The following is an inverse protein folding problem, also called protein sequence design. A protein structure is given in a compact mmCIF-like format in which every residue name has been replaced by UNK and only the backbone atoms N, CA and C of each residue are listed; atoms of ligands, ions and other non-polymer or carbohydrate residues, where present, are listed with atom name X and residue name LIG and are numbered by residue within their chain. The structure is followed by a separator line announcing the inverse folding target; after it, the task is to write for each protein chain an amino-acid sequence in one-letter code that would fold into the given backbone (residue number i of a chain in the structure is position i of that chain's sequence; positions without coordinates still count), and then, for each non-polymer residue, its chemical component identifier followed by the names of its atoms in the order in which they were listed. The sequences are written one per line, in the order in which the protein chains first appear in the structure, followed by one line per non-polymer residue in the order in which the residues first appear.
data_IF_824515296193
#
_entry.id   IF_824515296193
#
_cell.length_a   1.000
_cell.length_b   1.000
_cell.length_c   1.000
_cell.angle_alpha   90.00
_cell.angle_beta   90.00
_cell.angle_gamma   90.00
#
_symmetry.space_group_name_H-M   'P 1'
#
loop_
_entity.id
_entity.type
_entity.pdbx_description
1 polymer ?
#
# COMPACT_ATOMS: atom_id res chain seq x y z
N UNK A 1 -38.23 69.30 43.91
CA UNK A 1 -38.88 68.22 43.41
C UNK A 1 -37.43 67.59 42.34
N UNK A 2 -36.35 66.99 42.97
CA UNK A 2 -35.87 66.41 41.78
C UNK A 2 -36.15 65.49 40.61
N UNK A 3 -36.03 66.04 39.66
CA UNK A 3 -35.96 65.15 38.24
C UNK A 3 -34.76 65.09 38.29
N UNK A 4 -34.08 63.77 37.74
CA UNK A 4 -32.92 63.14 37.31
C UNK A 4 -33.26 63.12 35.96
N UNK A 5 -33.20 63.54 34.46
CA UNK A 5 -33.37 63.31 33.51
C UNK A 5 -32.14 61.90 33.50
N UNK A 6 -32.21 60.58 33.55
CA UNK A 6 -31.14 59.40 32.28
C UNK A 6 -31.18 59.90 31.07
N UNK A 7 -30.78 59.95 30.21
CA UNK A 7 -30.55 59.51 28.72
C UNK A 7 -29.71 58.54 28.81
N UNK A 8 -30.66 57.25 28.70
CA UNK A 8 -30.39 56.26 28.15
C UNK A 8 -29.55 55.92 26.73
N UNK A 9 -28.54 55.18 26.95
CA UNK A 9 -27.88 54.62 25.41
C UNK A 9 -28.35 53.72 24.93
N UNK A 10 -28.15 53.54 23.65
CA UNK A 10 -28.86 52.10 23.11
C UNK A 10 -27.50 51.30 23.36
N UNK A 11 -27.83 49.97 23.58
CA UNK A 11 -27.04 48.88 24.17
C UNK A 11 -27.06 48.13 22.02
N UNK A 12 -26.22 48.25 21.90
CA UNK A 12 -25.55 47.79 20.58
C UNK A 12 -25.45 46.27 20.60
N UNK A 13 -26.48 45.14 20.80
CA UNK A 13 -25.91 43.77 20.94
C UNK A 13 -25.39 43.30 19.51
N UNK A 14 -24.28 43.28 19.66
CA UNK A 14 -23.59 42.73 18.69
C UNK A 14 -23.44 41.36 18.47
N UNK A 15 -24.63 40.66 17.49
CA UNK A 15 -24.21 39.57 17.67
C UNK A 15 -22.88 38.84 17.52
N UNK A 16 -22.49 38.24 18.56
CA UNK A 16 -20.79 37.60 18.80
C UNK A 16 -20.87 36.34 17.25
N UNK A 17 -20.41 36.45 16.41
CA UNK A 17 -20.01 36.22 15.82
C UNK A 17 -19.54 34.11 16.39
N UNK A 18 -20.44 33.58 16.77
CA UNK A 18 -20.42 32.78 17.78
C UNK A 18 -18.88 31.53 17.50
N UNK A 19 -18.09 31.66 18.29
CA UNK A 19 -17.03 30.82 18.08
C UNK A 19 -17.07 29.30 17.23
N UNK A 20 -17.13 29.17 15.97
CA UNK A 20 -16.87 28.48 15.13
C UNK A 20 -15.81 27.25 15.83
N UNK A 21 -16.59 26.31 16.74
CA UNK A 21 -15.67 24.80 16.78
C UNK A 21 -14.59 24.26 15.68
N UNK A 22 -13.90 24.78 15.88
CA UNK A 22 -12.57 23.98 14.55
C UNK A 22 -13.21 22.60 14.31
N UNK A 23 -13.65 22.92 12.87
CA UNK A 23 -14.01 21.49 12.46
C UNK A 23 -12.92 20.67 12.84
N UNK A 24 -12.80 19.50 13.25
CA UNK A 24 -12.82 18.22 12.90
C UNK A 24 -11.71 17.96 11.95
N UNK A 25 -10.46 17.95 11.64
CA UNK A 25 -9.97 17.28 10.69
C UNK A 25 -10.01 16.40 9.87
N UNK A 26 -10.74 16.44 8.56
CA UNK A 26 -11.58 14.76 7.85
C UNK A 26 -10.01 13.96 7.59
N UNK A 27 -10.18 12.69 8.42
CA UNK A 27 -9.03 11.99 8.21
C UNK A 27 -8.61 12.14 6.27
N UNK A 28 -7.31 11.85 6.55
CA UNK A 28 -6.31 12.24 5.10
C UNK A 28 -6.95 10.47 4.34
N UNK A 29 -7.20 10.57 3.39
CA UNK A 29 -7.40 9.49 2.64
C UNK A 29 -5.77 8.85 2.51
N UNK A 30 -6.02 6.95 2.89
CA UNK A 30 -5.14 5.78 3.70
C UNK A 30 -4.85 5.64 2.22
N UNK A 31 -3.08 5.40 2.37
CA UNK A 31 -2.60 5.13 1.24
C UNK A 31 -2.48 3.74 1.18
N UNK A 32 -2.29 3.18 -0.41
CA UNK A 32 -1.93 1.47 -0.37
C UNK A 32 -0.84 1.53 -1.31
N UNK A 33 0.40 0.93 -1.05
CA UNK A 33 1.00 1.29 -1.92
C UNK A 33 1.38 -0.80 -2.29
N UNK A 34 0.86 -0.65 -4.08
CA UNK A 34 0.72 -2.59 -4.36
C UNK A 34 2.07 -1.95 -5.04
N UNK A 35 2.67 -3.39 -5.05
CA UNK A 35 4.14 -3.71 -5.65
C UNK A 35 3.96 -5.17 -6.28
N UNK A 36 3.57 -4.96 -7.77
CA UNK A 36 3.41 -5.92 -8.73
C UNK A 36 4.85 -6.51 -8.67
N UNK A 37 5.23 -7.82 -8.14
CA UNK A 37 6.19 -8.46 -7.95
C UNK A 37 7.12 -8.34 -9.60
N UNK A 38 8.65 -8.80 -9.38
CA UNK A 38 9.16 -9.06 -10.78
C UNK A 38 9.04 -7.80 -12.02
N UNK A 39 9.57 -8.13 -13.13
CA UNK A 39 9.84 -6.90 -13.86
C UNK A 39 11.24 -6.49 -14.69
N UNK A 40 10.95 -5.94 -15.77
CA UNK A 40 11.98 -5.73 -17.05
C UNK A 40 12.68 -7.34 -17.11
N UNK A 41 14.11 -7.53 -16.64
CA UNK A 41 15.08 -8.88 -16.86
C UNK A 41 14.41 -9.88 -16.15
N UNK A 42 13.57 -9.74 -14.97
CA UNK A 42 12.99 -10.97 -14.27
C UNK A 42 11.45 -10.73 -14.55
N UNK A 43 11.39 -12.39 -15.56
CA UNK A 43 9.92 -12.68 -15.31
C UNK A 43 8.92 -13.10 -14.72
N UNK A 44 9.92 -13.48 -13.16
CA UNK A 44 8.70 -13.88 -12.52
C UNK A 44 8.59 -15.26 -12.79
N UNK A 45 7.21 -16.35 -12.23
CA UNK A 45 7.21 -17.89 -12.86
C UNK A 45 6.56 -17.88 -14.41
N UNK A 46 7.02 -18.75 -15.13
CA UNK A 46 6.34 -19.09 -16.58
C UNK A 46 5.43 -20.12 -16.54
N UNK A 47 4.30 -19.30 -17.16
CA UNK A 47 2.76 -20.69 -17.26
C UNK A 47 3.25 -21.44 -18.72
N UNK A 48 2.69 -22.29 -18.35
CA UNK A 48 2.97 -23.67 -19.56
C UNK A 48 2.73 -22.87 -21.30
N UNK A 49 2.53 -21.67 -21.38
CA UNK A 49 1.96 -21.23 -22.44
C UNK A 49 3.13 -20.10 -22.88
N UNK A 50 4.41 -19.68 -21.92
CA UNK A 50 5.01 -18.76 -21.84
C UNK A 50 4.73 -17.72 -21.19
N UNK A 51 3.24 -17.27 -20.47
CA UNK A 51 2.65 -16.76 -19.92
C UNK A 51 4.28 -15.94 -18.99
N UNK A 52 4.03 -14.81 -18.71
CA UNK A 52 5.06 -14.37 -17.68
C UNK A 52 4.28 -13.44 -16.69
N UNK A 53 4.76 -14.26 -15.08
CA UNK A 53 4.04 -13.91 -14.15
C UNK A 53 3.86 -12.13 -14.35
N UNK A 54 5.31 -11.74 -14.42
CA UNK A 54 5.76 -10.17 -14.36
C UNK A 54 4.24 -9.36 -15.05
N UNK A 55 3.76 -9.90 -16.41
CA UNK A 55 2.39 -9.47 -17.08
C UNK A 55 1.48 -9.41 -16.54
N UNK A 56 1.08 -10.44 -15.81
CA UNK A 56 -0.29 -10.95 -15.26
C UNK A 56 -0.29 -9.70 -13.76
N UNK A 57 0.68 -9.86 -13.00
CA UNK A 57 0.69 -9.15 -11.73
C UNK A 57 0.72 -7.51 -11.77
N UNK A 58 1.68 -6.95 -13.06
CA UNK A 58 0.80 -5.80 -13.04
C UNK A 58 -0.13 -4.73 -14.00
N UNK A 59 -1.18 -6.11 -14.32
CA UNK A 59 -2.25 -5.67 -15.49
C UNK A 59 -3.22 -6.24 -13.62
N UNK A 60 -2.91 -6.96 -13.22
CA UNK A 60 -3.73 -7.35 -12.01
C UNK A 60 -3.45 -6.19 -11.32
N UNK A 61 -2.70 -5.36 -10.39
CA UNK A 61 -2.12 -4.31 -9.49
C UNK A 61 -2.99 -2.81 -10.52
N UNK A 62 -3.12 -2.78 -11.81
CA UNK A 62 -3.48 -1.61 -12.32
C UNK A 62 -4.80 -1.75 -11.79
N UNK A 63 -5.60 -2.96 -12.03
CA UNK A 63 -6.53 -3.04 -12.06
C UNK A 63 -7.49 -2.56 -10.41
N UNK A 64 -6.73 -3.52 -9.57
CA UNK A 64 -7.08 -3.26 -8.20
C UNK A 64 -6.75 -1.81 -7.99
N UNK A 65 -6.03 -1.01 -8.79
CA UNK A 65 -5.71 0.49 -7.96
C UNK A 65 -6.80 1.08 -8.49
N UNK A 66 -7.05 0.61 -9.81
CA UNK A 66 -8.88 1.45 -10.32
C UNK A 66 -9.58 1.08 -9.42
N UNK A 67 -9.95 0.03 -9.09
CA UNK A 67 -11.32 -0.31 -7.71
C UNK A 67 -11.39 0.08 -6.75
N UNK A 68 -9.99 0.72 -6.07
CA UNK A 68 -9.54 1.10 -4.71
C UNK A 68 -9.62 2.63 -5.01
N UNK A 69 -9.55 3.08 -5.77
CA UNK A 69 -9.45 4.90 -6.13
C UNK A 69 -11.31 4.83 -6.56
N UNK A 70 -11.85 4.57 -7.28
CA UNK A 70 -13.08 4.13 -7.54
C UNK A 70 -14.02 4.58 -6.48
N UNK A 71 -13.81 4.69 -5.18
CA UNK A 71 -14.69 4.95 -3.88
C UNK A 71 -13.86 6.19 -3.13
N UNK A 72 -12.54 7.13 -3.68
CA UNK A 72 -12.79 8.04 -3.13
C UNK A 72 -11.95 7.70 -1.59
N UNK A 73 -12.03 7.10 -1.36
CA UNK A 73 -11.75 6.62 0.26
C UNK A 73 -10.14 5.74 0.34
N UNK A 74 -9.48 5.71 -0.62
CA UNK A 74 -7.73 5.31 -0.88
C UNK A 74 -7.67 6.02 -1.96
N UNK A 75 -6.23 6.23 -1.41
CA UNK A 75 -5.20 6.59 -2.50
C UNK A 75 -4.42 5.17 -3.33
N UNK A 76 -3.68 5.43 -4.08
CA UNK A 76 -2.68 4.03 -4.67
C UNK A 76 -1.66 4.61 -5.26
N UNK A 77 -0.76 3.90 -4.97
CA UNK A 77 0.52 4.12 -5.62
C UNK A 77 1.01 2.78 -5.98
N UNK A 78 1.72 2.83 -7.25
CA UNK A 78 2.72 1.33 -7.43
C UNK A 78 4.07 1.54 -7.06
N UNK A 79 4.88 0.35 -6.91
CA UNK A 79 6.06 -0.29 -6.90
C UNK A 79 6.98 0.14 -8.08
N UNK A 80 6.21 0.04 -9.45
CA UNK A 80 6.52 0.45 -10.55
C UNK A 80 5.32 -0.06 -11.33
N UNK A 81 5.48 1.20 -12.39
CA UNK A 81 3.92 1.31 -13.24
C UNK A 81 4.11 0.85 -14.68
N UNK A 82 5.50 0.25 -14.78
CA UNK A 82 5.93 -0.25 -16.66
C UNK A 82 6.45 -1.60 -16.34
N UNK A 83 7.15 -2.25 -17.26
CA UNK A 83 7.39 -3.49 -17.22
C UNK A 83 8.90 -2.90 -17.10
N UNK A 84 9.51 -2.78 -15.86
CA UNK A 84 10.55 -2.57 -15.47
C UNK A 84 10.90 -3.28 -14.24
N UNK A 85 12.38 -3.55 -13.71
CA UNK A 85 13.19 -4.21 -12.28
C UNK A 85 13.14 -3.09 -11.66
N UNK A 86 12.87 -3.46 -10.33
CA UNK A 86 12.98 -2.83 -9.06
C UNK A 86 13.43 -3.80 -8.16
N UNK A 87 14.40 -3.25 -7.50
CA UNK A 87 15.37 -4.13 -6.64
C UNK A 87 14.57 -4.40 -5.71
N UNK A 88 14.43 -5.27 -4.26
CA UNK A 88 13.55 -5.71 -3.57
C UNK A 88 13.55 -4.46 -2.32
N UNK A 89 14.47 -4.36 -1.79
CA UNK A 89 14.74 -2.94 -1.33
C UNK A 89 13.87 -1.72 -1.37
N UNK A 90 13.94 -1.13 -2.89
CA UNK A 90 13.49 -0.10 -3.37
C UNK A 90 12.39 -0.08 -3.37
N UNK A 91 11.94 -1.31 -3.43
CA UNK A 91 9.90 -1.25 -3.69
C UNK A 91 9.58 -1.27 -1.89
N UNK A 92 10.45 -1.35 -0.98
CA UNK A 92 9.94 -1.01 0.51
C UNK A 92 10.59 0.08 0.67
N UNK A 93 11.33 0.83 0.51
CA UNK A 93 11.57 2.33 0.46
C UNK A 93 10.94 2.81 -0.11
N UNK A 94 10.23 3.09 -1.29
CA UNK A 94 9.51 3.77 -2.35
C UNK A 94 7.91 3.75 -1.34
N UNK A 95 7.35 2.56 -0.59
CA UNK A 95 6.39 2.85 0.22
C UNK A 95 6.88 3.31 1.43
N UNK A 96 8.16 3.48 2.22
CA UNK A 96 7.93 3.54 3.14
C UNK A 96 8.35 5.42 3.29
N UNK A 97 9.05 5.76 2.13
CA UNK A 97 9.16 7.56 1.87
C UNK A 97 7.94 7.76 1.25
N UNK A 98 7.01 7.07 0.72
CA UNK A 98 5.53 7.86 0.51
C UNK A 98 4.59 7.39 1.80
N UNK A 99 5.06 7.44 2.79
CA UNK A 99 4.35 6.83 4.05
C UNK A 99 2.92 5.98 3.88
N UNK A 100 2.80 4.87 3.00
CA UNK A 100 1.97 3.97 3.20
C UNK A 100 1.19 3.36 3.93
N UNK A 101 -0.15 3.31 4.26
CA UNK A 101 -0.93 2.97 5.51
C UNK A 101 -0.59 1.18 5.55
N UNK A 102 -0.30 0.79 3.59
CA UNK A 102 -0.42 -0.94 3.64
C UNK A 102 0.35 -1.26 2.55
N UNK A 103 1.18 -2.20 2.40
CA UNK A 103 1.82 -2.57 1.57
C UNK A 103 1.43 -3.55 1.28
N UNK A 104 1.47 -3.95 0.09
CA UNK A 104 0.87 -5.49 -0.60
C UNK A 104 1.54 -5.93 -2.16
N UNK A 105 2.36 -6.80 -1.89
CA UNK A 105 3.02 -7.65 -3.20
C UNK A 105 2.04 -8.10 -3.40
N UNK A 106 1.83 -8.34 -5.22
CA UNK A 106 0.97 -9.01 -5.55
C UNK A 106 1.99 -10.06 -6.58
N UNK A 107 1.94 -11.12 -6.58
CA UNK A 107 2.53 -12.74 -7.33
C UNK A 107 1.52 -13.40 -7.95
N UNK A 108 1.87 -13.92 -8.75
CA UNK A 108 1.12 -15.38 -9.64
C UNK A 108 1.86 -16.58 -9.30
N UNK A 109 2.63 -17.50 -8.65
CA UNK A 109 3.69 -18.02 -8.19
C UNK A 109 3.54 -19.19 -8.71
N UNK A 110 4.23 -20.10 -8.85
CA UNK A 110 4.49 -21.40 -9.83
C UNK A 110 5.24 -22.51 -9.03
N UNK A 111 3.98 -23.77 -9.16
CA UNK A 111 4.11 -25.01 -7.83
C UNK A 111 4.36 -26.22 -9.25
N UNK A 112 5.39 -26.99 -8.60
CA UNK A 112 5.34 -28.14 -9.31
C UNK A 112 4.59 -28.92 -10.08
N UNK A 113 3.98 -28.90 -8.95
CA UNK A 113 2.52 -29.74 -9.12
C UNK A 113 1.46 -28.92 -9.70
N UNK A 114 1.02 -29.28 -11.07
CA UNK A 114 0.04 -28.73 -11.81
C UNK A 114 -1.34 -28.69 -11.04
N UNK A 115 -1.75 -29.58 -10.08
CA UNK A 115 -3.15 -29.93 -9.25
C UNK A 115 -3.16 -28.66 -8.65
N UNK A 116 -1.87 -28.02 -7.93
CA UNK A 116 -2.28 -27.12 -6.72
C UNK A 116 -2.34 -25.57 -7.43
N UNK A 117 -3.94 -25.22 -7.42
CA UNK A 117 -4.43 -23.97 -7.73
C UNK A 117 -5.15 -23.47 -6.60
N UNK A 118 -5.27 -21.91 -6.62
CA UNK A 118 -5.88 -21.39 -5.65
C UNK A 118 -5.16 -19.60 -5.34
N UNK A 119 -6.02 -18.95 -4.50
CA UNK A 119 -5.32 -17.77 -3.72
C UNK A 119 -4.67 -18.14 -2.64
N UNK A 120 -3.65 -17.30 -2.40
CA UNK A 120 -3.36 -17.42 -1.06
C UNK A 120 -2.78 -16.01 -0.69
N UNK A 121 -3.07 -15.80 0.86
CA UNK A 121 -2.18 -15.05 1.23
C UNK A 121 -0.97 -14.66 2.06
N UNK A 122 -0.21 -14.02 2.62
CA UNK A 122 1.39 -14.13 3.57
C UNK A 122 1.12 -12.81 3.74
N UNK A 123 1.80 -13.49 5.35
CA UNK A 123 2.12 -12.02 6.12
C UNK A 123 3.43 -12.14 6.27
N UNK A 124 3.93 -11.37 6.81
CA UNK A 124 5.09 -11.25 7.27
C UNK A 124 5.64 -12.26 8.86
N UNK A 125 6.60 -13.03 8.69
CA UNK A 125 6.65 -14.02 9.74
C UNK A 125 8.00 -14.38 10.01
N UNK A 126 8.99 -14.06 11.05
CA UNK A 126 10.35 -15.09 11.26
C UNK A 126 10.22 -16.27 10.68
N UNK A 127 9.36 -17.21 10.83
CA UNK A 127 9.41 -18.56 10.43
C UNK A 127 8.23 -18.84 9.58
N UNK A 128 8.67 -19.58 8.46
CA UNK A 128 7.55 -20.20 7.48
C UNK A 128 6.40 -20.82 7.98
N UNK A 129 5.72 -21.03 7.55
CA UNK A 129 4.22 -21.80 8.16
C UNK A 129 4.43 -23.80 7.62
N UNK A 130 5.19 -23.14 6.47
CA UNK A 130 5.54 -24.77 5.86
C UNK A 130 6.56 -24.77 4.94
N UNK A 131 7.27 -25.64 4.12
CA UNK A 131 8.31 -25.78 3.54
C UNK A 131 7.77 -25.38 2.14
N UNK A 132 6.43 -25.23 1.57
CA UNK A 132 6.11 -25.03 0.31
C UNK A 132 6.15 -23.11 0.54
N UNK A 133 5.63 -22.59 1.79
CA UNK A 133 5.81 -21.15 2.19
C UNK A 133 7.32 -20.69 2.26
N UNK A 134 8.25 -21.87 2.90
CA UNK A 134 9.35 -21.76 2.97
C UNK A 134 10.52 -21.80 1.53
N UNK A 135 10.08 -22.12 1.13
CA UNK A 135 10.29 -22.49 -0.71
C UNK A 135 10.25 -21.19 -1.48
N UNK A 136 8.83 -20.85 -1.25
CA UNK A 136 8.16 -19.74 -1.86
C UNK A 136 8.85 -18.56 -1.51
N UNK A 137 9.16 -18.17 -0.23
CA UNK A 137 9.66 -16.77 0.24
C UNK A 137 11.27 -16.84 -0.24
N UNK A 138 11.82 -18.17 -0.50
CA UNK A 138 13.56 -18.23 -0.74
C UNK A 138 13.60 -17.87 -2.50
N UNK A 139 12.22 -18.30 -3.12
CA UNK A 139 12.38 -18.12 -4.24
C UNK A 139 12.27 -16.47 -4.58
N UNK A 140 10.88 -15.92 -3.74
CA UNK A 140 11.00 -14.44 -4.32
C UNK A 140 12.71 -13.91 -3.45
N UNK A 141 12.63 -14.75 -2.56
CA UNK A 141 13.63 -13.42 -2.28
C UNK A 141 15.46 -13.48 -2.94
N UNK A 142 15.84 -14.76 -3.84
CA UNK A 142 16.61 -15.21 -4.47
C UNK A 142 17.43 -13.86 -5.06
N UNK A 143 16.66 -12.58 -5.21
CA UNK A 143 17.38 -11.43 -5.89
C UNK A 143 17.68 -10.77 -5.06
N UNK A 144 17.36 -10.88 -3.91
CA UNK A 144 18.06 -9.90 -3.14
C UNK A 144 19.45 -10.07 -2.21
N UNK A 145 20.06 -11.67 -2.63
CA UNK A 145 21.14 -12.03 -1.97
C UNK A 145 22.42 -11.36 -2.62
N UNK A 146 22.75 -10.24 -2.95
CA UNK A 146 23.82 -9.65 -3.44
C UNK A 146 24.40 -8.53 -2.45
N UNK A 147 22.94 -8.11 -1.70
CA UNK A 147 23.51 -7.23 -0.75
C UNK A 147 22.94 -7.32 0.90
N UNK A 148 24.01 -8.71 1.36
CA UNK A 148 23.88 -9.04 3.06
C UNK A 148 23.65 -8.07 4.08
N UNK A 149 23.15 -7.13 4.56
CA UNK A 149 23.47 -6.79 5.44
C UNK A 149 21.96 -6.21 6.09
N UNK A 150 21.33 -5.95 7.11
CA UNK A 150 20.49 -4.95 7.79
C UNK A 150 18.97 -4.99 7.77
N UNK A 151 18.04 -5.75 6.97
CA UNK A 151 16.97 -5.48 7.25
C UNK A 151 15.67 -6.62 7.09
N UNK A 152 15.41 -6.77 8.44
CA UNK A 152 14.01 -8.59 8.13
C UNK A 152 12.89 -7.86 7.03
N UNK A 153 12.70 -6.32 6.59
CA UNK A 153 11.64 -5.98 5.79
C UNK A 153 11.69 -6.64 4.19
N UNK A 154 13.09 -6.68 3.69
CA UNK A 154 13.28 -6.54 2.41
C UNK A 154 12.74 -8.01 1.84
N UNK A 155 12.56 -8.87 2.81
CA UNK A 155 12.48 -10.24 2.57
C UNK A 155 10.73 -10.74 2.63
N UNK A 156 10.57 -11.11 1.26
CA UNK A 156 9.49 -12.32 1.43
C UNK A 156 9.35 -12.81 2.32
N UNK A 157 8.72 -12.79 3.39
CA UNK A 157 8.58 -13.50 4.92
C UNK A 157 6.93 -14.45 4.74
N UNK A 158 6.94 -15.41 4.34
CA UNK A 158 5.34 -16.10 4.45
C UNK A 158 5.21 -17.03 5.95
N UNK A 159 4.21 -16.41 6.36
CA UNK A 159 3.35 -17.62 7.55
C UNK A 159 1.89 -17.68 5.92
#
# INVERSE_FOLDING_TARGET
MRRRLFMGAPLILAASDAWAAPKKPMPRPKLIALDPGHGGRDPGALGYNGTQEKSVVIAVARDLARELQAGGRYKVMLTRASDTYVPLRERVARAQDAKADLFLSIHADAHPDSEVRGASVYTLSEEASDREAAALAARENRDDTAVAASSTVARTLVA
#
